data_IF_152556278329
#
_entry.id   IF_152556278329
#
_cell.length_a   1.000
_cell.length_b   1.000
_cell.length_c   1.000
_cell.angle_alpha   90.00
_cell.angle_beta   90.00
_cell.angle_gamma   90.00
#
_symmetry.space_group_name_H-M   'P 1'
#
loop_
_entity.id
_entity.type
_entity.pdbx_description
1 polymer ?
#
# COMPACT_ATOMS: atom_id res chain seq x y z
N UNK A 1 17.40 12.89 -60.77
CA UNK A 1 17.57 13.30 -61.82
C UNK A 1 16.37 13.49 -62.68
N UNK A 2 15.58 14.18 -63.11
CA UNK A 2 16.09 15.92 -63.84
C UNK A 2 14.63 16.41 -62.87
N UNK A 3 15.08 18.12 -62.88
CA UNK A 3 15.83 18.80 -63.43
C UNK A 3 15.35 20.20 -64.18
N UNK A 4 14.18 20.85 -63.43
CA UNK A 4 13.37 21.54 -63.09
C UNK A 4 12.95 22.35 -62.45
N UNK A 5 13.52 23.54 -61.76
CA UNK A 5 12.87 24.52 -60.53
C UNK A 5 11.88 24.69 -60.40
N UNK A 6 10.44 24.69 -60.93
CA UNK A 6 9.15 24.89 -60.40
C UNK A 6 8.74 24.96 -59.15
N UNK A 7 8.20 25.96 -58.23
CA UNK A 7 7.74 26.02 -57.56
C UNK A 7 6.43 24.74 -57.08
N UNK A 8 6.52 24.12 -56.29
CA UNK A 8 5.01 23.17 -55.96
C UNK A 8 4.29 23.61 -55.02
N UNK A 9 3.39 24.97 -55.38
CA UNK A 9 2.51 25.55 -54.37
C UNK A 9 1.39 24.10 -53.67
N UNK A 10 1.64 23.97 -52.50
CA UNK A 10 0.74 23.29 -51.32
C UNK A 10 -0.02 24.49 -50.79
N UNK A 11 -1.29 24.60 -51.04
CA UNK A 11 -1.87 25.11 -50.55
C UNK A 11 -2.47 24.64 -49.12
N UNK A 12 -2.41 24.41 -47.83
CA UNK A 12 -2.93 23.58 -46.39
C UNK A 12 -3.58 24.33 -46.15
N UNK A 13 -5.67 24.61 -46.15
CA UNK A 13 -6.68 25.53 -45.33
C UNK A 13 -6.76 24.41 -44.83
N UNK A 14 -6.54 24.94 -43.35
CA UNK A 14 -7.01 24.33 -42.12
C UNK A 14 -8.75 25.01 -41.82
N UNK A 15 -9.52 24.69 -41.60
CA UNK A 15 -10.75 25.34 -41.24
C UNK A 15 -11.21 24.64 -40.32
N UNK A 16 -11.76 25.22 -39.37
CA UNK A 16 -12.66 25.02 -38.01
C UNK A 16 -13.68 24.59 -38.34
N UNK A 17 -14.22 23.26 -37.62
CA UNK A 17 -15.67 22.70 -37.40
C UNK A 17 -16.92 23.32 -38.25
N UNK A 18 -17.32 22.29 -38.80
CA UNK A 18 -18.50 22.78 -39.12
C UNK A 18 -19.16 23.32 -40.31
N UNK A 19 -19.06 23.06 -41.18
CA UNK A 19 -19.29 22.98 -42.90
C UNK A 19 -18.54 22.68 -43.41
N UNK A 20 -19.10 22.08 -44.55
CA UNK A 20 -18.30 21.17 -45.47
C UNK A 20 -17.56 22.00 -46.83
N UNK A 21 -16.26 21.39 -47.17
CA UNK A 21 -15.73 22.49 -48.43
C UNK A 21 -15.49 21.30 -49.42
N UNK A 22 -15.70 21.46 -50.56
CA UNK A 22 -15.31 20.08 -51.77
C UNK A 22 -14.15 21.13 -52.64
N UNK A 23 -13.06 20.20 -52.18
CA UNK A 23 -11.44 20.35 -52.48
C UNK A 23 -11.56 20.01 -53.83
N UNK A 24 -12.10 20.27 -55.45
CA UNK A 24 -11.55 19.15 -56.47
C UNK A 24 -12.10 17.93 -56.58
N UNK A 25 -11.58 17.31 -57.72
CA UNK A 25 -12.34 15.87 -58.19
C UNK A 25 -11.56 14.39 -57.92
N UNK A 26 -10.80 14.44 -56.39
CA UNK A 26 -10.79 13.75 -55.80
C UNK A 26 -11.65 12.87 -54.85
N UNK A 27 -12.42 11.95 -54.81
CA UNK A 27 -13.07 11.03 -53.49
C UNK A 27 -11.97 10.49 -52.55
N UNK A 28 -12.51 10.87 -51.55
CA UNK A 28 -11.36 10.08 -50.20
C UNK A 28 -12.18 9.23 -49.39
N UNK A 29 -12.27 7.64 -49.12
CA UNK A 29 -12.92 7.23 -47.74
C UNK A 29 -12.30 7.29 -47.63
N UNK A 30 -12.55 7.78 -45.72
CA UNK A 30 -12.27 7.57 -44.65
C UNK A 30 -12.57 6.21 -44.00
N UNK A 31 -11.28 5.35 -43.41
CA UNK A 31 -10.94 4.22 -42.55
C UNK A 31 -11.35 4.79 -41.37
N UNK A 32 -12.84 3.69 -40.54
CA UNK A 32 -12.87 3.80 -39.53
C UNK A 32 -11.93 4.07 -38.69
N UNK A 33 -11.68 5.05 -37.31
CA UNK A 33 -10.73 5.44 -36.68
C UNK A 33 -10.08 3.93 -35.70
N UNK A 34 -8.77 3.77 -35.83
CA UNK A 34 -7.83 3.07 -35.10
C UNK A 34 -7.48 3.76 -33.55
N UNK A 35 -8.11 3.13 -32.64
CA UNK A 35 -7.94 3.70 -31.07
C UNK A 35 -6.22 3.96 -31.15
N UNK A 36 -4.97 5.33 -31.18
CA UNK A 36 -4.05 5.24 -30.84
C UNK A 36 -3.64 5.07 -32.41
N UNK A 37 -3.65 4.82 -33.22
CA UNK A 37 -3.04 4.87 -35.27
C UNK A 37 -3.62 5.98 -35.90
N UNK A 38 -4.51 6.72 -35.30
CA UNK A 38 -5.01 7.66 -36.67
C UNK A 38 -5.71 7.47 -38.05
N UNK A 39 -6.04 8.28 -38.89
CA UNK A 39 -6.91 7.97 -40.21
C UNK A 39 -5.96 7.48 -40.89
N UNK A 40 -6.01 5.88 -41.76
CA UNK A 40 -5.04 5.43 -43.26
C UNK A 40 -6.07 6.25 -44.21
N UNK A 41 -5.11 6.80 -45.42
CA UNK A 41 -5.70 7.30 -46.61
C UNK A 41 -5.18 6.43 -47.48
N UNK A 42 -5.90 6.02 -48.41
CA UNK A 42 -5.69 5.34 -49.74
C UNK A 42 -5.60 6.22 -50.61
N UNK A 43 -4.39 6.36 -51.10
CA UNK A 43 -4.57 7.14 -52.56
C UNK A 43 -4.98 6.20 -53.85
N UNK A 44 -6.45 7.05 -54.84
CA UNK A 44 -6.82 5.99 -55.73
C UNK A 44 -6.05 6.14 -57.13
N UNK A 45 -5.16 7.45 -57.50
CA UNK A 45 -4.94 7.65 -58.39
C UNK A 45 -3.67 6.85 -59.12
N UNK A 46 -3.12 6.25 -58.49
CA UNK A 46 -1.67 5.59 -59.86
C UNK A 46 -1.45 3.57 -59.01
N UNK A 47 -2.10 3.49 -58.32
CA UNK A 47 -2.29 2.00 -57.50
C UNK A 47 -0.85 1.86 -56.59
N UNK A 48 0.32 2.81 -56.38
CA UNK A 48 1.33 2.51 -55.83
C UNK A 48 0.90 3.37 -54.83
N UNK A 49 1.67 2.73 -53.42
CA UNK A 49 1.54 3.14 -52.18
C UNK A 49 2.24 4.17 -51.76
N UNK A 50 1.81 5.66 -52.07
CA UNK A 50 2.45 6.55 -51.18
C UNK A 50 1.96 6.87 -49.83
N UNK A 51 3.30 6.66 -49.41
CA UNK A 51 3.15 6.61 -48.10
C UNK A 51 3.37 7.56 -47.22
N UNK A 52 1.82 8.61 -47.36
CA UNK A 52 2.08 9.96 -46.95
C UNK A 52 2.64 10.24 -45.70
N UNK A 53 3.73 10.99 -45.40
CA UNK A 53 3.53 11.21 -44.29
C UNK A 53 2.33 11.44 -42.75
N UNK A 54 1.92 10.62 -42.05
CA UNK A 54 1.46 10.57 -40.67
C UNK A 54 1.06 11.97 -40.11
N UNK A 55 -0.06 12.83 -40.89
CA UNK A 55 -0.52 13.91 -40.06
C UNK A 55 -1.83 13.58 -38.93
N UNK A 56 -1.70 12.10 -38.27
CA UNK A 56 -2.43 12.23 -37.04
C UNK A 56 -2.00 13.33 -35.66
N UNK A 57 -2.70 14.39 -35.65
CA UNK A 57 -2.87 15.23 -34.34
C UNK A 57 -2.71 13.84 -33.62
N UNK A 58 -1.31 13.15 -33.15
CA UNK A 58 -0.77 12.19 -32.07
C UNK A 58 -1.43 13.55 -30.94
N UNK A 59 -2.75 12.81 -30.20
CA UNK A 59 -2.61 13.48 -28.93
C UNK A 59 -2.26 13.03 -28.31
N UNK A 60 -0.67 13.22 -27.99
CA UNK A 60 0.25 12.77 -26.43
C UNK A 60 -0.55 12.21 -25.51
N UNK A 61 -0.60 11.74 -24.67
CA UNK A 61 -1.16 10.90 -23.37
C UNK A 61 -1.41 11.71 -22.37
N UNK A 62 -2.03 12.22 -21.95
CA UNK A 62 -1.94 13.15 -20.56
C UNK A 62 -2.17 12.34 -19.76
N UNK A 63 -1.81 12.88 -18.44
CA UNK A 63 -1.48 12.14 -17.55
C UNK A 63 -2.91 12.12 -16.56
N UNK A 64 -3.01 10.93 -16.53
CA UNK A 64 -4.51 10.74 -15.57
C UNK A 64 -4.47 11.38 -14.11
N UNK A 65 -5.91 11.45 -13.43
CA UNK A 65 -6.02 12.57 -12.39
C UNK A 65 -6.83 11.79 -11.76
N UNK A 66 -6.66 12.26 -9.94
CA UNK A 66 -7.76 11.96 -9.26
C UNK A 66 -7.34 12.58 -8.09
N UNK A 67 -8.18 12.75 -7.11
CA UNK A 67 -8.67 13.99 -5.88
C UNK A 67 -8.24 12.47 -4.72
N UNK A 68 -7.77 12.61 -3.77
CA UNK A 68 -7.35 11.86 -2.40
C UNK A 68 -8.24 11.66 -1.31
N UNK A 69 -8.65 10.82 -0.94
CA UNK A 69 -9.26 10.95 0.45
C UNK A 69 -8.71 11.53 1.98
N UNK A 70 -9.11 11.29 2.87
CA UNK A 70 -8.82 11.52 4.08
C UNK A 70 -7.52 10.63 4.28
N UNK A 71 -6.36 10.94 5.47
CA UNK A 71 -5.64 10.01 6.26
C UNK A 71 -6.34 9.38 7.22
N UNK A 72 -6.20 8.13 7.33
CA UNK A 72 -6.90 6.78 7.83
C UNK A 72 -6.07 6.75 9.61
N UNK A 73 -6.61 6.48 10.31
CA UNK A 73 -6.81 5.84 11.74
C UNK A 73 -7.65 4.76 11.62
N UNK A 74 -6.46 3.71 12.54
CA UNK A 74 -7.47 2.47 12.45
C UNK A 74 -6.31 1.98 13.95
N UNK A 75 -7.68 0.75 14.81
CA UNK A 75 -7.09 -0.04 15.38
C UNK A 75 -6.04 -0.83 14.85
N UNK A 76 -4.76 -1.76 15.81
CA UNK A 76 -3.81 -2.46 14.72
C UNK A 76 -4.86 -3.99 14.92
N UNK A 77 -5.80 -4.30 16.00
CA UNK A 77 -7.26 -5.30 15.62
C UNK A 77 -7.73 -4.93 14.77
N UNK A 78 -8.47 -4.29 13.71
CA UNK A 78 -8.83 -4.16 13.24
C UNK A 78 -9.15 -5.04 11.85
N UNK A 79 -10.46 -5.69 11.39
CA UNK A 79 -10.37 -6.30 10.79
C UNK A 79 -10.45 -5.81 9.28
N UNK A 80 -10.06 -6.35 8.03
CA UNK A 80 -10.35 -5.96 7.12
C UNK A 80 -11.15 -4.04 6.84
N UNK A 81 -10.19 -3.17 6.72
CA UNK A 81 -10.74 -2.19 6.04
C UNK A 81 -10.97 -1.48 4.81
N UNK A 82 -11.87 -1.22 4.50
CA UNK A 82 -12.73 -0.70 3.24
C UNK A 82 -13.36 0.37 3.54
N UNK A 83 -13.01 1.47 2.54
CA UNK A 83 -13.17 3.14 2.52
C UNK A 83 -13.97 2.94 0.84
N UNK A 84 -14.77 2.66 0.55
CA UNK A 84 -15.78 3.47 -0.52
C UNK A 84 -15.26 4.98 -0.89
N UNK A 85 -14.79 5.41 -2.33
CA UNK A 85 -14.62 6.44 -2.62
C UNK A 85 -13.77 7.27 -2.06
N UNK A 86 -12.68 6.90 -1.81
CA UNK A 86 -11.52 6.96 -0.92
C UNK A 86 -10.57 7.80 -2.22
N UNK A 87 -10.42 7.88 -3.33
CA UNK A 87 -10.22 8.59 -4.36
C UNK A 87 -11.37 9.28 -5.12
N UNK A 88 -11.81 10.03 -5.75
CA UNK A 88 -12.56 10.50 -6.40
C UNK A 88 -12.37 11.12 -7.32
N UNK A 89 -13.23 11.72 -8.78
CA UNK A 89 -12.71 12.28 -9.38
C UNK A 89 -11.25 11.72 -10.17
N UNK A 90 -11.64 10.03 -10.25
CA UNK A 90 -11.16 9.62 -11.35
C UNK A 90 -11.35 9.73 -12.63
N UNK A 91 -9.93 9.71 -13.51
CA UNK A 91 -10.24 10.65 -14.89
C UNK A 91 -8.72 9.84 -15.98
N UNK A 92 -8.93 9.25 -16.80
CA UNK A 92 -7.55 8.72 -17.45
C UNK A 92 -6.69 9.83 -18.08
N UNK A 93 -7.63 11.84 -18.30
CA UNK A 93 -7.02 12.17 -18.63
C UNK A 93 -8.49 13.17 -19.25
N UNK A 94 -7.86 13.74 -20.44
CA UNK A 94 -8.73 14.63 -21.19
C UNK A 94 -9.81 13.45 -21.83
N UNK A 95 -11.28 14.55 -22.62
CA UNK A 95 -12.10 13.73 -23.38
C UNK A 95 -12.04 12.72 -23.74
N UNK A 96 -10.97 12.77 -25.09
CA UNK A 96 -10.64 12.04 -25.91
C UNK A 96 -9.79 10.68 -25.32
N UNK A 97 -9.52 11.01 -24.33
CA UNK A 97 -8.97 9.41 -23.44
C UNK A 97 -9.70 9.00 -22.28
N UNK A 98 -11.63 9.12 -22.50
CA UNK A 98 -12.03 8.24 -21.80
C UNK A 98 -12.48 7.21 -22.03
N UNK A 99 -12.30 6.44 -22.81
CA UNK A 99 -12.26 5.18 -23.35
C UNK A 99 -11.02 3.70 -22.45
N UNK A 100 -10.33 5.33 -21.74
CA UNK A 100 -8.73 4.25 -21.56
C UNK A 100 -9.35 3.68 -20.20
N UNK A 101 -8.59 2.48 -19.83
CA UNK A 101 -8.82 2.39 -18.38
C UNK A 101 -7.73 2.50 -17.00
N UNK A 102 -8.32 2.69 -16.03
CA UNK A 102 -7.06 3.22 -15.24
C UNK A 102 -6.15 2.04 -13.82
N UNK A 103 -5.43 2.25 -13.40
CA UNK A 103 -4.87 1.39 -12.25
C UNK A 103 -4.23 1.93 -11.28
N UNK A 104 -4.37 2.19 -10.32
CA UNK A 104 -3.59 2.57 -8.99
C UNK A 104 -2.48 1.68 -8.68
N UNK A 105 -1.43 2.40 -8.46
CA UNK A 105 -0.13 1.91 -7.85
C UNK A 105 -0.11 2.86 -6.56
N UNK A 106 0.06 1.65 -5.72
CA UNK A 106 0.07 1.82 -4.13
C UNK A 106 1.46 1.24 -3.96
N UNK A 107 2.01 2.17 -2.72
CA UNK A 107 3.20 1.69 -2.18
C UNK A 107 3.11 2.39 -0.77
N UNK A 108 3.82 1.19 0.47
CA UNK A 108 3.90 1.57 1.42
C UNK A 108 5.47 1.82 2.37
N UNK A 109 5.77 3.13 3.01
CA UNK A 109 6.85 2.72 3.47
C UNK A 109 7.14 1.88 4.88
N UNK A 110 6.27 1.13 5.11
CA UNK A 110 5.83 0.52 6.40
C UNK A 110 5.17 -0.51 5.58
N UNK A 111 5.89 -1.80 5.05
CA UNK A 111 4.93 -3.05 5.05
C UNK A 111 4.43 -4.00 5.67
N UNK A 112 5.88 -4.02 6.69
CA UNK A 112 5.51 -4.31 8.31
C UNK A 112 4.02 -4.44 9.04
N UNK A 113 3.50 -2.68 8.78
CA UNK A 113 1.98 -2.84 9.88
C UNK A 113 1.15 -3.40 9.13
N UNK A 114 1.21 -4.02 7.72
CA UNK A 114 -0.11 -4.50 7.24
C UNK A 114 0.14 -6.24 6.67
N UNK A 115 -0.82 -7.05 7.09
CA UNK A 115 -0.88 -8.13 6.84
C UNK A 115 -2.11 -8.26 5.33
N UNK A 116 -2.56 -7.33 4.76
CA UNK A 116 -3.09 -7.26 3.52
C UNK A 116 -2.51 -5.49 3.35
N UNK A 117 -1.88 -5.60 2.48
CA UNK A 117 -1.16 -4.03 1.57
C UNK A 117 -2.24 -3.10 1.22
N UNK A 118 -1.94 -1.57 1.66
CA UNK A 118 -2.99 -1.11 1.23
C UNK A 118 -3.08 -1.04 -0.34
N UNK A 119 -4.59 -1.21 -0.69
CA UNK A 119 -4.36 -1.11 -2.19
C UNK A 119 -5.91 -0.49 -3.02
N UNK A 120 -6.08 0.21 -3.75
CA UNK A 120 -7.04 1.32 -4.09
C UNK A 120 -7.63 0.36 -5.84
N UNK A 121 -9.01 -0.05 -5.72
CA UNK A 121 -9.80 -0.08 -6.99
C UNK A 121 -9.98 0.75 -7.74
N UNK A 122 -10.06 0.72 -9.14
CA UNK A 122 -10.44 1.54 -10.21
C UNK A 122 -11.79 2.53 -9.84
N UNK A 123 -12.84 2.27 -8.92
CA UNK A 123 -14.12 2.36 -8.60
C UNK A 123 -13.39 3.83 -7.13
N UNK A 124 -12.06 3.61 -7.00
CA UNK A 124 -11.44 4.36 -5.95
C UNK A 124 -12.06 3.89 -4.22
N UNK A 125 -12.19 2.72 -4.45
CA UNK A 125 -11.96 2.01 -3.07
C UNK A 125 -10.67 1.67 -2.52
N UNK A 126 -10.30 2.41 -1.21
CA UNK A 126 -9.35 1.47 -0.54
C UNK A 126 -9.63 0.85 0.04
N UNK A 127 -8.63 -0.29 0.09
CA UNK A 127 -8.39 -1.86 1.43
C UNK A 127 -7.25 -1.54 2.00
N UNK A 128 -7.19 -2.28 3.18
CA UNK A 128 -5.87 -3.03 3.76
C UNK A 128 -6.35 -3.45 5.12
N UNK A 129 -5.34 -4.17 5.53
CA UNK A 129 -5.44 -4.80 7.31
C UNK A 129 -4.88 -4.97 7.66
N UNK A 130 -4.53 -4.27 9.04
CA UNK A 130 -3.34 -4.00 9.59
C UNK A 130 -2.92 -5.39 9.99
N UNK A 131 -1.50 -5.60 10.38
CA UNK A 131 -0.66 -6.88 10.55
C UNK A 131 -1.21 -6.51 12.36
N UNK A 132 -1.62 -7.98 12.90
CA UNK A 132 -1.53 -8.02 14.23
C UNK A 132 -0.52 -7.50 15.19
N UNK A 133 -0.54 -6.51 16.14
CA UNK A 133 0.60 -6.30 16.85
C UNK A 133 1.08 -5.77 16.15
N UNK A 134 1.29 -5.11 15.34
CA UNK A 134 1.96 -4.02 14.80
C UNK A 134 1.12 -2.60 14.54
N UNK A 135 1.68 -1.78 15.40
CA UNK A 135 1.06 -0.01 15.57
C UNK A 135 2.13 0.84 14.50
N UNK A 136 1.78 1.96 14.59
CA UNK A 136 2.66 3.00 14.12
C UNK A 136 1.86 3.55 12.87
N UNK A 137 2.73 4.30 12.31
CA UNK A 137 2.12 5.15 11.07
C UNK A 137 3.12 4.91 9.93
N UNK A 138 2.49 4.57 8.70
CA UNK A 138 2.60 4.22 7.23
C UNK A 138 2.62 5.66 6.42
N UNK A 139 3.45 5.80 5.67
CA UNK A 139 2.88 6.92 4.71
C UNK A 139 2.58 6.00 2.98
N UNK A 140 1.70 6.08 2.86
CA UNK A 140 1.24 5.61 1.59
C UNK A 140 1.51 6.51 0.54
N UNK A 141 1.85 6.37 -1.17
CA UNK A 141 2.35 6.90 -2.31
C UNK A 141 1.22 6.17 -2.89
N UNK A 142 0.48 6.56 -4.07
CA UNK A 142 -0.62 6.53 -4.52
C UNK A 142 -0.11 7.28 -5.86
N UNK A 143 -0.04 6.87 -7.14
CA UNK A 143 0.01 6.89 -8.53
C UNK A 143 -1.65 6.80 -9.40
N UNK A 144 -1.79 6.79 -10.20
CA UNK A 144 -2.44 6.60 -10.70
C UNK A 144 -1.82 6.51 -12.34
N UNK A 145 -2.37 5.33 -13.03
CA UNK A 145 -2.00 4.63 -14.45
C UNK A 145 -3.02 4.76 -15.35
N UNK A 146 -2.71 5.26 -16.74
CA UNK A 146 -4.13 4.71 -17.56
C UNK A 146 -3.29 4.03 -18.74
N UNK A 147 -4.06 3.10 -19.51
CA UNK A 147 -2.99 2.57 -20.48
C UNK A 147 -2.68 3.10 -21.74
N UNK A 148 -3.00 4.41 -21.83
CA UNK A 148 -3.07 5.60 -23.11
C UNK A 148 -1.28 5.27 -23.54
N UNK A 149 -0.95 6.08 -24.58
CA UNK A 149 0.21 6.15 -25.42
C UNK A 149 1.31 6.02 -24.40
N UNK A 150 2.55 5.35 -24.68
CA UNK A 150 3.73 5.05 -24.51
C UNK A 150 4.50 6.09 -25.61
N UNK A 151 4.05 6.67 -26.88
CA UNK A 151 4.14 7.63 -27.80
C UNK A 151 4.93 8.81 -27.43
N UNK A 152 5.80 9.36 -28.55
CA UNK A 152 6.76 9.70 -27.79
C UNK A 152 6.05 11.36 -27.34
N UNK A 153 6.12 11.76 -25.55
CA UNK A 153 5.56 12.83 -24.91
C UNK A 153 4.31 12.11 -24.48
N UNK A 154 3.97 10.83 -24.63
CA UNK A 154 2.70 11.07 -23.58
C UNK A 154 3.02 10.33 -22.45
N UNK A 155 2.25 10.75 -21.10
CA UNK A 155 2.47 10.80 -19.84
C UNK A 155 1.07 9.76 -19.48
N UNK A 156 1.22 8.57 -18.87
CA UNK A 156 0.57 7.69 -18.66
C UNK A 156 -0.11 7.48 -16.80
N UNK A 157 1.17 8.07 -16.37
CA UNK A 157 1.42 8.09 -14.96
C UNK A 157 1.10 9.29 -14.18
N UNK A 158 0.43 9.58 -13.42
CA UNK A 158 0.02 10.81 -12.55
C UNK A 158 1.35 11.07 -11.36
N UNK A 159 1.44 12.33 -11.28
CA UNK A 159 1.86 12.85 -9.83
C UNK A 159 1.85 12.10 -8.79
N UNK A 160 3.01 11.72 -7.73
CA UNK A 160 2.57 11.06 -6.59
C UNK A 160 2.01 12.01 -5.83
N UNK A 161 0.79 10.99 -5.11
CA UNK A 161 0.60 11.40 -3.81
C UNK A 161 0.55 11.37 -2.21
N UNK A 162 0.78 11.54 -1.39
CA UNK A 162 0.80 11.00 -0.12
C UNK A 162 -0.34 11.34 0.94
N UNK A 163 -0.69 10.47 1.76
CA UNK A 163 -1.42 10.17 2.95
C UNK A 163 -1.01 9.30 3.92
N UNK A 164 -1.49 9.65 5.28
CA UNK A 164 -0.88 8.67 6.65
C UNK A 164 -1.99 7.34 6.47
N UNK A 165 -2.20 6.35 6.39
CA UNK A 165 -2.67 5.32 7.92
C UNK A 165 -1.54 5.30 8.79
N UNK A 166 -2.51 5.82 10.28
CA UNK A 166 -2.31 5.54 11.24
C UNK A 166 -2.46 4.27 12.22
N UNK A 167 -1.60 3.30 12.31
CA UNK A 167 -2.41 1.88 13.16
C UNK A 167 -2.08 2.11 14.66
N UNK A 168 -3.31 2.33 15.57
CA UNK A 168 -2.99 2.61 16.74
C UNK A 168 -3.02 1.43 17.84
N UNK A 169 -2.36 1.13 19.21
CA UNK A 169 -2.19 0.24 19.74
C UNK A 169 -3.44 -0.29 20.38
N UNK A 170 -3.68 -1.31 20.82
CA UNK A 170 -5.08 -2.10 21.69
C UNK A 170 -4.02 -2.69 22.44
N UNK A 171 -4.38 -2.25 23.56
CA UNK A 171 -3.75 -3.67 24.49
C UNK A 171 -3.57 -4.72 24.39
N UNK A 172 -3.14 -5.80 24.87
CA UNK A 172 -2.69 -6.85 24.56
C UNK A 172 -2.10 -7.62 25.56
N UNK A 173 -2.85 -9.05 26.17
CA UNK A 173 -2.52 -9.78 27.38
C UNK A 173 -0.65 -10.10 27.67
N UNK A 174 -0.15 -10.23 28.82
CA UNK A 174 1.49 -10.32 28.74
C UNK A 174 1.42 -11.99 28.46
N UNK A 175 2.68 -12.19 27.38
CA UNK A 175 2.78 -13.61 27.60
C UNK A 175 3.84 -13.81 28.42
N UNK A 176 3.50 -14.63 29.70
CA UNK A 176 4.29 -15.41 30.49
C UNK A 176 5.34 -16.61 30.28
N UNK A 177 6.52 -16.65 30.35
CA UNK A 177 7.48 -17.68 29.81
C UNK A 177 8.02 -18.63 31.05
N UNK A 178 7.83 -19.41 30.89
CA UNK A 178 8.34 -20.83 32.54
C UNK A 178 9.60 -20.54 32.46
N UNK A 179 10.20 -20.30 34.07
CA UNK A 179 11.42 -19.98 35.02
C UNK A 179 11.90 -21.08 34.99
N UNK A 180 13.51 -21.59 35.37
CA UNK A 180 14.09 -22.47 36.07
C UNK A 180 14.69 -21.83 37.09
N UNK A 181 14.91 -22.35 37.99
CA UNK A 181 16.33 -22.08 39.37
C UNK A 181 16.34 -23.64 39.67
N UNK A 182 17.80 -23.18 40.11
CA UNK A 182 18.60 -24.71 40.62
C UNK A 182 19.18 -24.27 42.20
N UNK A 183 19.19 -24.70 43.38
CA UNK A 183 19.90 -24.37 44.54
C UNK A 183 20.60 -25.49 44.97
N UNK A 184 21.65 -25.66 45.83
CA UNK A 184 22.16 -26.97 46.05
C UNK A 184 21.09 -27.10 48.07
N UNK A 185 21.09 -28.16 47.93
CA UNK A 185 20.32 -28.68 49.25
C UNK A 185 20.72 -27.88 50.63
N UNK A 186 19.43 -27.40 50.94
CA UNK A 186 19.53 -26.75 52.75
C UNK A 186 20.19 -24.44 52.20
N UNK A 187 20.26 -24.65 50.53
CA UNK A 187 20.28 -23.12 49.90
C UNK A 187 19.18 -22.39 50.13
N UNK A 188 18.96 -21.36 50.05
CA UNK A 188 17.59 -20.51 49.55
C UNK A 188 17.97 -19.57 48.31
N UNK A 189 16.61 -19.49 47.26
CA UNK A 189 16.95 -18.45 46.42
C UNK A 189 16.21 -17.14 46.83
N UNK A 190 17.21 -15.99 46.35
CA UNK A 190 16.93 -14.55 46.94
C UNK A 190 16.76 -14.11 45.28
N UNK A 191 15.95 -13.65 44.54
CA UNK A 191 15.78 -13.68 43.65
C UNK A 191 15.38 -11.95 43.02
N UNK A 192 16.64 -11.13 42.48
CA UNK A 192 15.73 -9.58 42.64
C UNK A 192 14.86 -8.98 41.79
N UNK A 193 14.96 -7.98 41.70
CA UNK A 193 13.82 -7.38 40.43
C UNK A 193 13.60 -8.08 39.17
N UNK A 194 12.43 -7.97 38.46
CA UNK A 194 12.32 -8.29 37.22
C UNK A 194 12.05 -10.00 37.34
N UNK A 195 13.25 -10.39 38.26
CA UNK A 195 12.81 -11.96 38.62
C UNK A 195 12.17 -12.85 37.56
N UNK A 196 11.04 -13.32 37.80
CA UNK A 196 10.51 -14.46 37.22
C UNK A 196 9.67 -13.85 35.95
N UNK A 197 9.64 -12.60 35.61
CA UNK A 197 9.17 -11.54 34.75
C UNK A 197 10.22 -11.50 33.75
N UNK A 198 11.72 -11.69 34.13
CA UNK A 198 12.73 -11.45 33.06
C UNK A 198 12.76 -12.20 31.76
N UNK A 199 11.87 -13.10 31.10
CA UNK A 199 11.87 -13.62 29.87
C UNK A 199 10.33 -13.45 29.64
N UNK A 200 9.57 -12.29 30.39
CA UNK A 200 8.22 -12.47 29.88
C UNK A 200 7.94 -11.30 29.08
N UNK A 201 7.03 -10.89 28.40
CA UNK A 201 7.00 -9.49 27.51
C UNK A 201 5.49 -9.15 27.24
N UNK A 202 5.39 -8.16 26.96
CA UNK A 202 3.99 -7.15 26.13
C UNK A 202 4.36 -6.84 24.67
N UNK A 203 3.17 -7.02 24.33
CA UNK A 203 3.31 -6.32 22.83
C UNK A 203 3.43 -4.68 22.57
N UNK A 204 2.47 -4.27 23.89
CA UNK A 204 3.01 -2.71 23.36
C UNK A 204 4.14 -1.99 24.39
N UNK A 205 4.66 -3.58 25.06
CA UNK A 205 5.90 -2.94 26.00
C UNK A 205 5.71 -1.74 27.19
N UNK A 206 4.40 -2.61 27.96
CA UNK A 206 3.85 -2.42 29.42
C UNK A 206 4.63 -2.81 29.97
N UNK A 207 5.24 -1.91 30.97
CA UNK A 207 5.52 -2.35 32.14
C UNK A 207 5.11 -3.49 33.23
N UNK A 208 5.68 -4.90 33.08
CA UNK A 208 4.76 -6.32 33.52
C UNK A 208 4.69 -6.17 35.30
N UNK A 209 4.06 -6.55 35.59
CA UNK A 209 3.96 -6.94 37.37
C UNK A 209 3.56 -8.23 37.82
N UNK A 210 4.19 -9.06 38.78
CA UNK A 210 3.72 -10.53 39.03
C UNK A 210 2.60 -10.68 39.87
N UNK A 211 2.28 -11.26 39.64
CA UNK A 211 0.84 -11.81 40.86
C UNK A 211 0.87 -12.97 40.78
N UNK A 212 0.50 -13.52 42.28
CA UNK A 212 1.09 -14.48 42.72
C UNK A 212 -0.14 -15.84 42.42
N UNK A 213 -0.47 -16.99 41.72
CA UNK A 213 -1.43 -17.36 41.85
C UNK A 213 -1.26 -18.98 43.46
N UNK A 214 -0.45 -19.63 42.77
CA UNK A 214 -0.28 -20.54 43.74
C UNK A 214 1.04 -20.76 43.67
N UNK A 215 1.43 -20.76 45.52
CA UNK A 215 2.56 -20.86 46.03
C UNK A 215 3.26 -22.48 46.00
N UNK A 216 4.62 -22.75 46.34
CA UNK A 216 5.13 -24.06 46.32
C UNK A 216 4.80 -24.84 47.52
N UNK A 217 4.86 -25.87 47.07
CA UNK A 217 4.25 -26.89 48.41
C UNK A 217 5.51 -26.90 49.92
N UNK A 218 6.25 -26.63 50.00
CA UNK A 218 7.20 -26.92 50.86
C UNK A 218 8.09 -25.57 50.68
N UNK A 219 8.73 -25.44 52.29
CA UNK A 219 8.73 -24.32 52.77
C UNK A 219 8.22 -22.47 52.56
N UNK A 220 9.07 -21.84 52.40
CA UNK A 220 8.48 -20.38 52.86
C UNK A 220 8.66 -19.82 51.73
N UNK A 221 7.61 -19.30 51.15
CA UNK A 221 7.35 -18.10 49.49
C UNK A 221 7.05 -17.05 49.65
N UNK A 222 7.54 -15.99 48.84
CA UNK A 222 7.04 -14.46 48.94
C UNK A 222 7.53 -14.22 47.21
N UNK A 223 6.34 -13.72 46.52
CA UNK A 223 6.61 -13.01 45.00
C UNK A 223 6.25 -11.78 45.44
N UNK A 224 7.27 -10.77 44.92
CA UNK A 224 6.70 -9.17 45.20
C UNK A 224 6.20 -8.70 43.53
N UNK A 225 5.36 -7.31 43.68
CA UNK A 225 5.00 -7.05 42.06
C UNK A 225 6.28 -7.33 40.97
N UNK A 226 7.38 -6.63 41.62
CA UNK A 226 8.43 -6.29 40.64
C UNK A 226 9.19 -7.54 40.14
N UNK A 227 8.51 -9.07 40.26
CA UNK A 227 8.83 -9.98 40.19
C UNK A 227 10.22 -10.90 40.61
N UNK A 228 10.61 -9.80 41.77
CA UNK A 228 11.54 -10.68 42.65
C UNK A 228 10.90 -11.79 43.74
N UNK A 229 12.15 -12.78 44.35
CA UNK A 229 11.38 -13.58 45.29
C UNK A 229 11.57 -14.10 45.89
N UNK A 230 11.74 -14.53 47.18
CA UNK A 230 12.46 -15.27 48.29
C UNK A 230 11.91 -16.86 48.12
N UNK A 231 12.75 -17.55 48.19
CA UNK A 231 12.37 -19.33 48.53
C UNK A 231 13.28 -19.53 49.69
N UNK A 232 12.47 -20.46 50.72
CA UNK A 232 13.41 -20.83 51.64
C UNK A 232 12.98 -22.35 52.10
N UNK A 233 13.49 -23.90 51.31
CA UNK A 233 12.87 -24.64 51.77
C UNK A 233 12.80 -24.95 53.09
N UNK A 234 12.58 -26.69 53.51
CA UNK A 234 12.71 -26.95 54.23
C UNK A 234 14.31 -27.50 54.86
N UNK A 235 14.75 -27.41 55.89
CA UNK A 235 16.11 -27.73 56.16
C UNK A 235 15.92 -30.02 55.49
N UNK A 236 17.12 -30.10 55.15
CA UNK A 236 17.11 -31.43 54.48
C UNK A 236 15.73 -31.89 53.29
N UNK A 237 15.20 -30.87 53.08
CA UNK A 237 14.53 -30.80 51.69
C UNK A 237 15.08 -31.27 50.58
N UNK A 238 15.21 -32.08 49.41
CA UNK A 238 15.70 -32.27 48.19
C UNK A 238 14.18 -32.64 47.24
N UNK A 239 14.48 -32.18 45.94
CA UNK A 239 13.24 -32.27 45.19
C UNK A 239 12.92 -31.52 44.26
N UNK A 240 12.09 -31.28 43.21
CA UNK A 240 11.35 -30.37 42.88
C UNK A 240 10.35 -29.50 43.21
N UNK A 241 9.92 -28.47 43.05
CA UNK A 241 8.79 -27.62 43.83
C UNK A 241 8.77 -26.60 42.58
N UNK A 242 6.95 -26.20 42.73
CA UNK A 242 6.51 -25.21 41.85
C UNK A 242 5.41 -24.17 42.19
N UNK A 243 5.37 -23.03 41.81
CA UNK A 243 4.41 -22.21 42.14
C UNK A 243 4.36 -21.87 40.56
N UNK A 244 2.95 -20.96 40.43
CA UNK A 244 2.59 -20.33 39.39
C UNK A 244 2.43 -18.88 39.72
N UNK A 245 1.91 -17.85 38.49
CA UNK A 245 2.26 -16.58 38.90
C UNK A 245 1.29 -15.94 37.48
N UNK A 246 1.41 -14.71 37.69
CA UNK A 246 0.07 -14.10 36.43
C UNK A 246 1.01 -12.69 36.58
N UNK A 247 1.35 -12.58 34.91
CA UNK A 247 1.99 -11.10 34.29
C UNK A 247 1.30 -10.39 34.32
N UNK A 248 0.61 -9.11 34.41
CA UNK A 248 -0.11 -8.70 34.39
C UNK A 248 0.92 -6.71 34.24
N UNK A 249 -0.03 -6.75 33.30
CA UNK A 249 0.35 -5.10 32.72
C UNK A 249 -0.84 -4.16 32.93
N UNK A 250 -1.86 -3.96 33.79
CA UNK A 250 -2.39 -3.41 34.49
C UNK A 250 -3.76 -3.22 35.13
#
# INVERSE_FOLDING_TARGET
FIGDGRPARFDLQFIRSGTSVVLGSIPVVLSTPIPGDGYQFEDLLDGDIHRSSHFGHYFANTAPVFTTGADQVVPEDAAAVVIPAWATGISPGTADESAQQVQFLVQTDQPGLFSQQPAITADGTLSFTPAANAFGSAVVTVQLQDNGGVGPGGVDISAPVTFLITVQPVNDPPAAVADQWQITENGSLNVGPTGVLANDSDVEGDPLTAILLTGPQHGTFSLNADGSFAWLPPTGWYGTDSFSYVASDG
#
